data_IF_758754686794
#
_entry.id   IF_758754686794
#
_cell.length_a   1.000
_cell.length_b   1.000
_cell.length_c   1.000
_cell.angle_alpha   90.00
_cell.angle_beta   90.00
_cell.angle_gamma   90.00
#
_symmetry.space_group_name_H-M   'P 1'
#
loop_
_entity.id
_entity.type
_entity.pdbx_description
1 polymer ?
#
# COMPACT_ATOMS: atom_id res chain seq x y z
N UNK A 1 -11.51 -7.86 20.14
CA UNK A 1 -11.43 -5.93 20.20
C UNK A 1 -10.21 -5.28 19.49
N UNK A 2 -9.93 -4.79 18.66
CA UNK A 2 -9.31 -4.14 17.58
C UNK A 2 -8.05 -3.46 18.18
N UNK A 3 -7.10 -3.70 18.26
CA UNK A 3 -5.96 -2.98 18.65
C UNK A 3 -5.60 -1.74 17.63
N UNK A 4 -5.81 -0.31 18.48
CA UNK A 4 -4.94 0.31 17.66
C UNK A 4 -3.38 0.97 17.89
N UNK A 5 -2.99 1.12 16.76
CA UNK A 5 -1.40 0.90 16.54
C UNK A 5 -1.08 2.36 16.87
N UNK A 6 0.01 2.81 17.49
CA UNK A 6 0.93 4.10 17.43
C UNK A 6 0.68 5.19 16.31
N UNK A 7 1.25 4.03 14.91
CA UNK A 7 1.25 4.55 13.55
C UNK A 7 -0.26 4.94 13.40
N UNK A 8 -1.73 4.45 13.74
CA UNK A 8 -2.82 4.73 13.48
C UNK A 8 -3.17 5.72 14.06
N UNK A 9 -2.86 5.88 15.13
CA UNK A 9 -3.26 7.27 16.66
C UNK A 9 -2.50 8.40 16.37
N UNK A 10 -1.08 8.14 15.32
CA UNK A 10 -0.14 9.51 15.65
C UNK A 10 0.98 9.36 14.39
N UNK A 11 0.13 9.16 13.25
CA UNK A 11 0.96 9.13 12.14
C UNK A 11 1.53 10.01 11.85
N UNK A 12 3.13 10.19 11.61
CA UNK A 12 3.73 11.55 11.14
C UNK A 12 3.31 11.92 9.90
N UNK A 13 3.14 12.81 9.66
CA UNK A 13 2.75 14.08 8.66
C UNK A 13 2.65 13.37 7.35
N UNK A 14 4.25 12.81 7.21
CA UNK A 14 4.43 12.53 5.74
C UNK A 14 3.49 11.39 5.56
N UNK A 15 3.26 10.47 6.68
CA UNK A 15 2.94 9.13 6.33
C UNK A 15 1.03 9.51 5.81
N UNK A 16 0.14 11.06 7.08
CA UNK A 16 -0.83 11.27 6.92
C UNK A 16 -0.96 11.81 5.41
N UNK A 17 0.10 12.51 4.97
CA UNK A 17 -0.05 12.99 3.40
C UNK A 17 -0.52 11.72 2.70
N UNK A 18 0.68 11.00 2.70
CA UNK A 18 0.32 10.01 1.57
C UNK A 18 -0.72 9.20 1.51
N UNK A 19 -1.35 8.80 2.83
CA UNK A 19 -2.75 8.16 3.03
C UNK A 19 -3.51 9.34 2.15
N UNK A 20 -3.58 10.47 2.81
CA UNK A 20 -4.82 11.37 1.92
C UNK A 20 -4.99 11.54 0.73
N UNK A 21 -3.36 11.57 -0.30
CA UNK A 21 -3.49 11.82 -1.32
C UNK A 21 -3.59 10.34 -2.06
N UNK A 22 -3.44 8.82 -1.84
CA UNK A 22 -4.02 7.41 -2.05
C UNK A 22 -5.56 8.02 -2.19
N UNK A 23 -6.22 8.47 -0.93
CA UNK A 23 -7.48 8.56 -0.66
C UNK A 23 -8.05 9.19 -2.13
N UNK A 24 -7.85 10.63 -1.92
CA UNK A 24 -8.06 11.30 -3.19
C UNK A 24 -7.89 10.86 -4.65
N UNK A 25 -6.80 9.93 -4.49
CA UNK A 25 -6.47 9.46 -6.00
C UNK A 25 -7.53 8.35 -6.03
N UNK A 26 -7.82 7.32 -5.02
CA UNK A 26 -8.88 6.64 -5.95
C UNK A 26 -10.72 7.27 -5.56
N UNK A 27 -10.71 8.27 -5.01
CA UNK A 27 -11.70 9.17 -5.36
C UNK A 27 -11.94 9.53 -6.81
N UNK A 28 -10.65 10.05 -7.07
CA UNK A 28 -10.88 10.72 -8.63
C UNK A 28 -10.54 9.39 -9.61
N UNK A 29 -10.47 8.44 -9.50
CA UNK A 29 -10.42 6.97 -10.28
C UNK A 29 -11.76 6.85 -10.23
N UNK A 30 -12.43 6.41 -9.09
CA UNK A 30 -13.97 5.81 -9.00
C UNK A 30 -14.61 6.61 -9.96
N UNK A 31 -14.49 8.16 -9.77
CA UNK A 31 -15.63 9.38 -10.72
C UNK A 31 -14.91 9.32 -11.91
N UNK A 32 -14.02 8.77 -12.35
CA UNK A 32 -13.25 9.02 -13.84
C UNK A 32 -14.24 7.68 -14.64
N UNK A 33 -14.48 6.62 -13.58
CA UNK A 33 -15.07 5.61 -14.26
C UNK A 33 -16.98 5.88 -14.51
N UNK A 34 -17.09 6.75 -13.63
CA UNK A 34 -18.58 7.13 -13.14
C UNK A 34 -19.17 5.64 -12.44
N UNK A 35 -18.62 5.78 -10.84
CA UNK A 35 -18.99 4.14 -10.17
C UNK A 35 -19.32 5.13 -8.95
N UNK A 36 -20.12 4.99 -8.58
CA UNK A 36 -20.43 5.23 -7.22
C UNK A 36 -19.89 4.49 -5.76
N UNK A 37 -20.22 5.13 -5.13
CA UNK A 37 -19.34 4.63 -3.85
C UNK A 37 -20.07 2.93 -3.74
N UNK A 38 -21.19 3.15 -3.47
CA UNK A 38 -21.91 1.83 -3.48
C UNK A 38 -21.23 0.74 -4.64
N UNK A 39 -21.22 1.07 -5.79
CA UNK A 39 -21.20 0.51 -6.82
C UNK A 39 -19.34 -0.55 -6.79
N UNK A 40 -18.16 0.72 -6.06
CA UNK A 40 -16.96 0.00 -5.89
C UNK A 40 -17.01 -0.86 -4.42
N UNK A 41 -17.74 -0.62 -3.38
CA UNK A 41 -17.59 -0.80 -2.41
C UNK A 41 -18.38 -2.41 -2.59
N UNK A 42 -19.32 -2.68 -3.50
CA UNK A 42 -20.01 -3.88 -3.84
C UNK A 42 -19.20 -4.65 -3.98
N UNK A 43 -18.04 -4.15 -5.28
CA UNK A 43 -17.29 -4.98 -6.18
C UNK A 43 -16.12 -5.45 -5.21
N UNK A 44 -15.52 -4.45 -4.32
CA UNK A 44 -14.52 -5.18 -3.15
C UNK A 44 -15.27 -5.76 -2.22
N UNK A 45 -16.44 -5.68 -2.08
CA UNK A 45 -16.55 -6.96 -1.10
C UNK A 45 -16.71 -5.88 0.71
N UNK A 46 -16.92 -4.44 0.45
CA UNK A 46 -16.99 -3.34 2.06
C UNK A 46 -18.18 -2.40 2.05
N UNK A 47 -18.49 -2.58 3.20
CA UNK A 47 -19.27 -1.60 3.47
C UNK A 47 -19.28 0.19 2.89
N UNK A 48 -20.13 0.91 1.96
CA UNK A 48 -19.99 2.34 1.67
C UNK A 48 -19.08 3.38 2.92
N UNK A 49 -19.45 3.24 4.04
CA UNK A 49 -18.68 3.51 4.84
C UNK A 49 -17.04 3.76 5.11
N UNK A 50 -16.90 2.05 4.81
CA UNK A 50 -15.37 1.90 4.86
C UNK A 50 -14.67 2.49 3.69
N UNK A 51 -15.40 2.44 2.58
CA UNK A 51 -14.97 3.12 1.14
C UNK A 51 -14.99 4.41 1.24
N UNK A 52 -15.64 5.16 1.95
CA UNK A 52 -15.31 6.44 2.32
C UNK A 52 -14.44 6.63 3.43
N UNK A 53 -14.12 6.04 4.20
CA UNK A 53 -12.86 6.32 4.67
C UNK A 53 -11.24 5.70 4.40
N UNK A 54 -11.68 4.79 3.32
CA UNK A 54 -10.36 5.00 1.88
C UNK A 54 -10.51 6.14 1.33
N UNK A 55 -11.60 6.82 0.94
CA UNK A 55 -11.29 8.24 0.23
C UNK A 55 -10.27 9.37 0.98
N UNK A 56 -11.10 8.88 2.72
CA UNK A 56 -10.64 9.50 3.10
C UNK A 56 -9.27 9.75 3.71
N UNK A 57 -8.28 8.79 3.28
CA UNK A 57 -7.25 8.30 3.61
C UNK A 57 -6.71 8.06 4.97
N UNK A 58 -8.07 6.91 6.11
CA UNK A 58 -8.05 6.89 7.28
C UNK A 58 -7.01 6.00 7.36
N UNK A 59 -6.00 6.16 8.39
CA UNK A 59 -4.38 5.26 8.87
C UNK A 59 -5.51 3.97 9.64
N UNK A 60 -6.65 4.31 10.26
CA UNK A 60 -7.08 2.78 11.15
C UNK A 60 -7.87 1.82 10.03
N UNK A 61 -7.67 2.28 8.89
CA UNK A 61 -8.25 1.32 7.62
C UNK A 61 -7.93 0.34 6.94
N UNK A 62 -8.12 -0.80 6.86
CA UNK A 62 -7.32 -2.13 6.43
C UNK A 62 -6.84 -1.60 5.19
N UNK A 63 -5.11 -2.14 5.35
CA UNK A 63 -4.18 -2.04 4.05
C UNK A 63 -5.31 -2.44 3.01
N UNK A 64 -5.79 -3.94 3.14
CA UNK A 64 -6.18 -5.25 2.55
C UNK A 64 -7.52 -4.12 1.31
N UNK A 65 -7.98 -3.60 2.50
CA UNK A 65 -9.16 -2.62 1.68
C UNK A 65 -8.54 -1.64 0.84
N UNK A 66 -7.82 -0.68 1.19
CA UNK A 66 -6.88 0.10 -0.20
C UNK A 66 -6.97 -0.84 -1.08
N UNK A 67 -6.16 -1.73 -1.28
CA UNK A 67 -5.49 -2.87 -1.83
C UNK A 67 -6.57 -2.89 -2.72
N UNK A 68 -7.99 -4.01 -2.29
CA UNK A 68 -9.23 -4.25 -2.96
C UNK A 68 -9.68 -2.85 -3.46
N UNK A 69 -9.41 -1.56 -3.28
CA UNK A 69 -10.07 -0.56 -3.97
C UNK A 69 -9.33 -0.12 -5.21
N UNK A 70 -7.62 -0.42 -5.40
CA UNK A 70 -6.92 -0.46 -6.26
C UNK A 70 -6.99 -1.34 -7.21
N UNK A 71 -7.55 -2.93 -6.65
CA UNK A 71 -7.72 -3.77 -7.85
C UNK A 71 -9.04 -3.67 -8.46
N UNK A 72 -9.92 -3.53 -7.88
CA UNK A 72 -11.72 -3.27 -8.67
C UNK A 72 -11.28 -1.85 -9.48
N UNK A 73 -10.38 -1.20 -9.53
CA UNK A 73 -10.38 0.17 -10.30
C UNK A 73 -9.48 -0.45 -11.11
N UNK A 74 -8.45 -1.35 -11.38
CA UNK A 74 -7.83 -2.11 -12.61
C UNK A 74 -6.36 -1.29 -11.84
N UNK A 75 -5.96 -1.07 -10.95
CA UNK A 75 -5.12 -0.48 -10.66
C UNK A 75 -3.73 -0.59 -10.05
N UNK A 76 -4.20 -2.30 -9.32
CA UNK A 76 -3.47 -2.48 -8.02
C UNK A 76 -1.91 -3.16 -8.81
N UNK A 77 -1.68 -3.29 -10.11
CA UNK A 77 -0.79 -3.32 -10.71
C UNK A 77 0.33 -2.54 -10.09
N UNK A 78 0.34 -0.93 -10.11
CA UNK A 78 0.93 0.44 -9.76
C UNK A 78 1.42 -0.11 -8.31
N UNK A 79 1.13 -0.99 -7.76
CA UNK A 79 1.73 -1.32 -6.44
C UNK A 79 3.41 -2.26 -6.41
N UNK A 80 3.35 -2.84 -7.81
CA UNK A 80 4.33 -4.23 -7.96
C UNK A 80 5.63 -3.04 -7.93
N UNK A 81 6.04 -1.33 -7.97
CA UNK A 81 6.85 -0.58 -7.99
C UNK A 81 6.95 -0.09 -6.34
N UNK A 82 6.54 -0.44 -5.56
CA UNK A 82 6.53 0.37 -4.17
C UNK A 82 7.61 -0.86 -3.25
N UNK A 83 8.34 -0.33 -2.88
CA UNK A 83 9.46 -0.84 -2.06
C UNK A 83 10.20 -2.25 -2.87
N UNK A 84 10.31 -1.75 -4.62
CA UNK A 84 10.97 -2.70 -4.98
C UNK A 84 12.26 -2.77 -5.25
N UNK A 85 13.04 -3.76 -4.61
CA UNK A 85 14.41 -4.24 -4.29
C UNK A 85 15.64 -3.59 -5.24
N UNK A 86 14.96 -3.79 -6.82
CA UNK A 86 15.96 -2.96 -7.71
C UNK A 86 15.69 -1.44 -7.84
N UNK A 87 14.36 -0.71 -7.19
CA UNK A 87 14.59 0.54 -7.41
C UNK A 87 15.27 1.05 -5.74
N UNK A 88 15.98 0.13 -4.63
CA UNK A 88 15.66 0.77 -3.54
C UNK A 88 17.20 0.60 -3.34
N UNK A 89 17.96 2.04 -4.26
CA UNK A 89 19.13 2.32 -4.39
C UNK A 89 20.10 2.02 -2.85
N UNK A 90 19.52 2.53 -2.42
CA UNK A 90 20.40 2.51 -0.72
C UNK A 90 20.11 1.32 -0.11
N UNK A 91 18.99 0.65 -0.33
CA UNK A 91 19.22 -0.52 0.32
C UNK A 91 20.47 -1.56 -0.78
N UNK A 92 20.57 -1.19 -1.75
CA UNK A 92 21.31 -2.16 -2.59
C UNK A 92 23.03 -1.49 -2.16
N UNK A 93 23.06 -0.60 -2.02
CA UNK A 93 24.48 -0.02 -1.32
C UNK A 93 25.21 -0.68 0.05
N UNK A 94 23.76 -0.23 1.03
CA UNK A 94 23.37 -1.01 2.42
C UNK A 94 23.96 -2.40 1.80
N UNK A 95 23.57 -3.46 0.90
CA UNK A 95 23.83 -4.66 1.26
C UNK A 95 25.02 -4.90 0.48
N UNK A 96 25.92 -4.09 -0.39
CA UNK A 96 27.76 -4.53 -1.13
C UNK A 96 28.13 -3.70 -0.29
N UNK A 97 27.69 -3.13 1.11
CA UNK A 97 28.47 -2.90 2.44
C UNK A 97 28.80 -3.98 3.25
N UNK A 98 27.91 -5.05 3.22
CA UNK A 98 28.07 -6.34 3.94
C UNK A 98 28.43 -7.63 3.58
N UNK A 99 28.16 -7.34 1.98
CA UNK A 99 28.35 -8.50 1.28
C UNK A 99 29.77 -9.22 1.65
N UNK A 100 30.92 -8.71 1.90
CA UNK A 100 31.73 -9.43 1.77
C UNK A 100 32.11 -10.71 2.73
N UNK A 101 31.28 -10.26 3.63
CA UNK A 101 31.24 -11.26 4.98
C UNK A 101 30.70 -12.40 5.10
N UNK A 102 29.34 -12.92 4.04
CA UNK A 102 28.76 -13.16 3.56
C UNK A 102 28.74 -14.01 2.20
N UNK A 103 29.36 -13.47 1.78
CA UNK A 103 29.38 -14.07 0.34
C UNK A 103 29.76 -15.11 0.12
N UNK A 104 30.14 -15.76 0.76
CA UNK A 104 30.27 -16.84 -0.27
C UNK A 104 29.14 -18.11 0.08
N UNK A 105 28.56 -17.79 -0.07
CA UNK A 105 27.96 -18.82 0.27
C UNK A 105 26.27 -18.95 -0.52
N UNK A 106 26.72 -18.80 -0.92
CA UNK A 106 25.31 -18.74 -1.08
C UNK A 106 24.56 -18.86 -2.02
N UNK A 107 24.30 -18.93 -1.64
CA UNK A 107 23.45 -19.11 -2.16
C UNK A 107 23.08 -19.31 -2.69
N UNK A 108 22.17 -19.47 -2.43
CA UNK A 108 21.31 -19.73 -2.62
C UNK A 108 20.23 -19.13 -2.76
N UNK A 109 20.59 -19.27 -2.10
CA UNK A 109 19.20 -18.62 -2.02
C UNK A 109 18.63 -18.51 -2.33
N UNK A 110 19.12 -18.14 -2.77
CA UNK A 110 18.15 -18.11 -2.97
C UNK A 110 17.17 -18.51 -3.12
N UNK A 111 17.09 -18.21 -3.14
CA UNK A 111 16.25 -18.82 -3.64
C UNK A 111 15.31 -18.89 -2.72
N UNK A 112 15.40 -18.43 -2.43
CA UNK A 112 14.29 -18.23 -1.56
C UNK A 112 13.13 -18.10 -0.94
N UNK A 113 13.46 -17.37 -1.51
CA UNK A 113 12.35 -16.64 -1.14
C UNK A 113 11.80 -16.63 -0.67
#
# INVERSE_FOLDING_TARGET
>A
MTRISKISEASPAAVEEALNRLGRNIRTARLRRRLTRQDLAGRIGISRQVLAQIEKGKPTTAVAAYLGALWALGLLNQLKDVADPDRDEEGKILERTRSPQTAPKRRKMDDDF
#
